data_IF_946549009479
#
_entry.id   IF_946549009479
#
_cell.length_a   1.000
_cell.length_b   1.000
_cell.length_c   1.000
_cell.angle_alpha   90.00
_cell.angle_beta   90.00
_cell.angle_gamma   90.00
#
_symmetry.space_group_name_H-M   'P 1'
#
loop_
_entity.id
_entity.type
_entity.pdbx_description
1 polymer ?
#
# COMPACT_ATOMS: atom_id res chain seq x y z
N UNK A 1 -32.60 0.14 26.62
CA UNK A 1 -32.13 -0.42 25.91
C UNK A 1 -31.55 0.31 25.04
N UNK A 2 -30.07 0.29 24.75
CA UNK A 2 -29.30 0.98 24.18
C UNK A 2 -28.44 -0.41 23.22
N UNK A 3 -29.31 -0.39 22.00
CA UNK A 3 -28.99 -1.35 20.87
C UNK A 3 -27.62 -1.34 20.31
N UNK A 4 -26.45 -1.66 20.58
CA UNK A 4 -25.08 -1.92 19.65
C UNK A 4 -24.95 -2.35 18.83
N UNK A 5 -24.73 -1.26 17.93
CA UNK A 5 -24.85 -1.96 16.53
C UNK A 5 -23.18 -1.79 15.82
N UNK A 6 -23.25 -3.00 15.52
CA UNK A 6 -21.75 -3.59 15.18
C UNK A 6 -21.17 -2.93 14.39
N UNK A 7 -19.54 -2.52 14.44
CA UNK A 7 -19.41 -1.37 14.08
C UNK A 7 -19.39 -1.87 11.76
N UNK A 8 -20.25 -0.83 11.35
CA UNK A 8 -19.95 -1.15 9.58
C UNK A 8 -18.84 -1.19 9.05
N UNK A 9 -17.96 -2.37 8.85
CA UNK A 9 -16.55 -2.35 8.70
C UNK A 9 -17.16 -1.81 7.14
N UNK A 10 -17.03 -0.58 6.81
CA UNK A 10 -17.07 0.04 5.56
C UNK A 10 -16.11 0.19 4.83
N UNK A 11 -14.67 -0.61 4.91
CA UNK A 11 -13.30 -0.96 3.90
C UNK A 11 -14.07 -1.24 2.93
N UNK A 12 -13.68 -1.27 2.36
CA UNK A 12 -13.96 -1.73 1.03
C UNK A 12 -12.89 -2.56 0.76
N UNK A 13 -13.26 -4.37 0.12
CA UNK A 13 -12.05 -5.25 0.04
C UNK A 13 -11.12 -4.36 -0.24
N UNK A 14 -9.63 -4.51 0.44
CA UNK A 14 -8.23 -4.06 0.04
C UNK A 14 -7.72 -4.78 -1.74
N UNK A 15 -8.72 -3.95 -2.16
CA UNK A 15 -8.19 -4.81 -3.72
C UNK A 15 -6.60 -4.17 -4.13
N UNK A 16 -5.97 -3.46 -3.51
CA UNK A 16 -4.44 -3.61 -3.39
C UNK A 16 -4.01 -4.75 -3.15
N UNK A 17 -4.12 -5.90 -2.60
CA UNK A 17 -3.51 -7.10 -2.01
C UNK A 17 -3.15 -7.94 -3.48
N UNK A 18 -4.03 -7.79 -4.51
CA UNK A 18 -3.98 -8.69 -5.39
C UNK A 18 -3.68 -8.16 -6.80
N UNK A 19 -2.92 -6.74 -6.44
CA UNK A 19 -2.11 -6.05 -7.66
C UNK A 19 -0.79 -6.54 -8.08
N UNK A 20 -0.32 -7.25 -6.88
CA UNK A 20 1.25 -7.42 -7.60
C UNK A 20 1.67 -9.32 -7.50
N UNK A 21 0.78 -9.84 -7.22
CA UNK A 21 1.11 -11.02 -6.97
C UNK A 21 0.99 -12.03 -8.83
N UNK A 22 0.91 -11.54 -9.49
CA UNK A 22 0.57 -11.81 -10.60
C UNK A 22 1.73 -11.72 -11.98
N UNK A 23 2.78 -11.20 -11.16
CA UNK A 23 4.17 -10.75 -12.49
C UNK A 23 5.13 -11.20 -11.73
N UNK A 24 5.62 -12.09 -11.28
CA UNK A 24 6.63 -12.73 -10.73
C UNK A 24 7.16 -13.84 -11.78
N UNK A 25 7.50 -13.12 -13.03
CA UNK A 25 8.01 -14.02 -14.28
C UNK A 25 9.23 -13.37 -14.25
N UNK A 26 10.20 -13.65 -13.21
CA UNK A 26 11.73 -13.44 -12.91
C UNK A 26 12.53 -14.24 -14.51
N UNK A 27 12.80 -13.30 -15.40
CA UNK A 27 13.95 -13.54 -16.22
C UNK A 27 15.11 -13.05 -15.56
N UNK A 28 15.03 -13.22 -14.36
CA UNK A 28 16.65 -13.15 -13.96
C UNK A 28 18.01 -13.98 -14.33
N UNK A 29 18.26 -14.07 -15.82
CA UNK A 29 19.29 -14.84 -15.90
C UNK A 29 20.45 -13.96 -15.46
N UNK A 30 20.85 -14.44 -13.83
CA UNK A 30 21.72 -14.15 -13.19
C UNK A 30 23.10 -14.61 -13.32
N UNK A 31 24.06 -13.87 -14.53
CA UNK A 31 25.53 -14.44 -14.70
C UNK A 31 26.26 -14.94 -13.12
N UNK A 32 26.34 -16.23 -13.05
CA UNK A 32 26.47 -16.76 -11.44
C UNK A 32 28.44 -16.35 -11.72
N UNK A 33 28.48 -15.76 -10.58
CA UNK A 33 29.70 -16.07 -9.88
C UNK A 33 29.53 -16.46 -8.57
N UNK A 34 29.80 -17.79 -8.47
CA UNK A 34 30.07 -18.92 -7.75
C UNK A 34 30.86 -17.74 -6.46
N UNK A 35 30.42 -17.57 -5.73
CA UNK A 35 30.79 -17.83 -3.75
C UNK A 35 30.40 -18.56 -2.91
N UNK A 36 31.00 -19.85 -2.88
CA UNK A 36 30.43 -20.76 -1.73
C UNK A 36 30.95 -20.18 -0.18
N UNK A 37 29.20 -19.98 0.14
CA UNK A 37 29.32 -19.66 2.04
C UNK A 37 28.34 -20.37 2.59
N UNK A 38 28.46 -21.50 2.90
CA UNK A 38 28.02 -22.37 3.98
C UNK A 38 27.69 -21.44 4.95
N UNK A 39 26.34 -21.10 5.28
CA UNK A 39 25.69 -20.75 6.72
C UNK A 39 24.59 -21.58 7.57
N UNK A 40 25.25 -22.70 8.55
CA UNK A 40 24.54 -23.31 9.06
C UNK A 40 23.93 -22.23 10.57
N UNK A 41 22.40 -22.26 10.10
CA UNK A 41 21.58 -21.65 11.15
C UNK A 41 20.78 -22.98 11.55
N UNK A 42 21.06 -22.99 13.07
CA UNK A 42 20.58 -23.47 13.87
C UNK A 42 18.93 -23.16 14.34
N UNK A 43 18.23 -24.24 14.60
CA UNK A 43 16.88 -23.99 14.93
C UNK A 43 16.98 -24.00 16.62
N UNK A 44 16.24 -22.62 16.74
CA UNK A 44 16.14 -23.04 18.24
C UNK A 44 14.47 -21.91 18.52
N UNK A 45 13.50 -22.81 18.88
CA UNK A 45 12.27 -22.53 19.16
C UNK A 45 12.08 -21.84 20.78
N UNK A 46 10.74 -20.68 20.45
CA UNK A 46 10.15 -20.04 21.21
C UNK A 46 11.20 -19.08 22.24
N UNK A 47 11.03 -17.91 21.66
CA UNK A 47 11.15 -16.65 22.84
C UNK A 47 11.16 -15.07 21.82
N UNK A 48 10.78 -15.29 20.62
CA UNK A 48 10.79 -13.97 19.68
C UNK A 48 10.01 -14.02 18.89
N UNK A 49 8.96 -14.17 19.09
CA UNK A 49 7.56 -13.58 17.90
C UNK A 49 7.85 -12.26 16.97
N UNK A 50 8.61 -12.51 16.54
CA UNK A 50 9.19 -11.18 16.00
C UNK A 50 8.29 -10.32 15.46
N UNK A 51 7.86 -9.06 15.82
CA UNK A 51 6.97 -7.83 16.46
C UNK A 51 7.30 -7.39 14.34
N UNK A 52 6.75 -8.10 12.92
CA UNK A 52 6.37 -7.33 12.12
C UNK A 52 6.14 -6.32 11.79
N UNK A 53 5.30 -5.63 12.67
CA UNK A 53 4.67 -4.05 12.63
C UNK A 53 5.99 -3.64 13.13
N UNK A 54 6.72 -3.62 14.33
CA UNK A 54 7.97 -2.93 14.48
C UNK A 54 9.19 -3.30 13.50
N UNK A 55 9.37 -4.84 12.93
CA UNK A 55 10.57 -4.62 12.51
C UNK A 55 10.72 -3.95 10.85
N UNK A 56 9.23 -3.58 10.81
CA UNK A 56 8.94 -2.98 9.33
C UNK A 56 9.59 -1.41 9.49
N UNK A 57 8.46 -0.56 10.66
CA UNK A 57 9.10 0.29 10.79
C UNK A 57 10.39 0.78 11.53
N UNK A 58 10.85 0.11 11.84
CA UNK A 58 12.67 0.27 12.36
C UNK A 58 13.20 -0.22 11.24
N UNK A 59 12.97 -0.84 9.98
CA UNK A 59 13.66 -1.24 8.75
C UNK A 59 14.99 -2.81 9.23
N UNK A 60 14.55 -3.32 10.52
CA UNK A 60 15.14 -4.66 10.61
C UNK A 60 14.87 -5.81 9.82
N UNK A 61 15.59 -6.76 9.74
CA UNK A 61 16.05 -7.83 8.30
C UNK A 61 14.81 -8.86 8.74
N UNK A 62 13.92 -9.28 7.48
CA UNK A 62 13.09 -10.08 7.70
C UNK A 62 13.36 -11.09 7.25
N UNK A 63 12.75 -12.22 8.15
CA UNK A 63 13.01 -13.39 7.35
C UNK A 63 12.98 -13.70 6.26
N UNK A 64 13.83 -14.82 5.05
CA UNK A 64 13.86 -14.60 3.60
C UNK A 64 12.66 -15.03 2.96
N UNK A 65 11.40 -15.69 3.49
CA UNK A 65 10.40 -15.86 3.18
C UNK A 65 9.99 -14.65 3.00
N UNK A 66 9.79 -13.32 3.22
CA UNK A 66 9.29 -12.02 3.18
C UNK A 66 10.58 -11.37 2.07
N UNK A 67 10.82 -11.98 0.93
CA UNK A 67 11.85 -11.48 0.07
C UNK A 67 11.41 -10.02 -0.78
N UNK A 68 10.54 -9.55 -0.92
CA UNK A 68 10.14 -8.50 -1.51
C UNK A 68 9.33 -7.17 -0.47
N UNK A 69 9.13 -6.01 -0.76
CA UNK A 69 8.67 -5.25 0.14
C UNK A 69 6.99 -5.36 0.16
N UNK A 70 6.26 -5.71 -0.83
CA UNK A 70 4.85 -6.25 -0.66
C UNK A 70 4.94 -7.07 0.86
N UNK A 71 5.78 -8.12 0.52
CA UNK A 71 5.23 -9.11 1.84
C UNK A 71 5.79 -8.75 3.30
N UNK A 72 6.91 -7.95 3.07
CA UNK A 72 7.09 -7.06 4.22
C UNK A 72 5.81 -6.59 4.70
N UNK A 73 5.06 -6.05 4.28
CA UNK A 73 4.11 -4.53 4.45
C UNK A 73 3.13 -5.33 4.99
N UNK A 74 2.26 -6.32 3.86
CA UNK A 74 1.32 -7.21 3.99
C UNK A 74 1.81 -7.89 5.89
N UNK A 75 3.19 -8.29 6.39
CA UNK A 75 3.15 -9.13 7.60
C UNK A 75 3.07 -8.21 8.67
N UNK A 76 3.70 -6.72 8.03
CA UNK A 76 3.19 -5.82 9.23
C UNK A 76 1.79 -5.33 9.40
N UNK A 77 1.42 -5.31 8.30
CA UNK A 77 -0.29 -4.99 8.44
C UNK A 77 -0.95 -5.87 9.32
N UNK A 78 -0.91 -7.14 8.64
CA UNK A 78 -1.40 -8.24 9.53
C UNK A 78 -1.34 -8.44 11.24
N UNK A 79 -0.31 -7.78 11.58
CA UNK A 79 0.29 -7.67 12.93
C UNK A 79 0.09 -7.13 13.59
N UNK A 80 -0.17 -5.62 12.91
CA UNK A 80 -0.72 -4.21 13.56
C UNK A 80 -2.67 -4.45 13.97
N UNK A 81 -3.13 -5.16 12.63
CA UNK A 81 -4.48 -5.54 12.56
C UNK A 81 -4.75 -6.88 13.63
N UNK A 82 -3.66 -7.60 13.97
CA UNK A 82 -3.91 -8.01 15.51
C UNK A 82 -3.92 -7.57 16.48
N UNK A 83 -2.80 -6.96 16.52
CA UNK A 83 -2.26 -6.02 17.74
C UNK A 83 -4.12 -4.86 18.34
N UNK A 84 -4.63 -4.28 17.05
CA UNK A 84 -5.61 -3.38 17.30
C UNK A 84 -6.53 -4.39 17.19
N UNK A 85 -7.02 -5.79 17.18
CA UNK A 85 -7.81 -6.91 17.78
C UNK A 85 -8.07 -6.88 19.26
N UNK A 86 -6.49 -7.52 20.11
CA UNK A 86 -6.09 -7.96 20.98
C UNK A 86 -6.92 -6.99 22.23
N UNK A 87 -6.13 -5.36 21.84
CA UNK A 87 -6.77 -4.20 22.37
C UNK A 87 -8.26 -4.16 22.40
N UNK A 88 -8.91 -4.28 21.52
CA UNK A 88 -10.45 -3.99 21.77
C UNK A 88 -11.10 -5.25 22.19
N UNK A 89 -10.49 -6.47 21.93
CA UNK A 89 -10.88 -7.63 22.83
C UNK A 89 -11.05 -7.18 24.42
N UNK A 90 -9.69 -7.04 24.48
CA UNK A 90 -9.49 -6.37 26.14
C UNK A 90 -10.36 -5.66 26.73
N UNK A 91 -10.56 -4.08 25.84
CA UNK A 91 -11.14 -3.44 26.42
C UNK A 91 -12.63 -3.78 26.54
N UNK A 92 -13.11 -4.18 25.50
CA UNK A 92 -14.83 -5.23 25.91
C UNK A 92 -14.76 -5.74 26.73
N UNK A 93 -13.76 -6.69 27.09
CA UNK A 93 -13.95 -7.80 27.77
C UNK A 93 -13.81 -6.90 29.80
N UNK A 94 -13.28 -5.69 30.00
CA UNK A 94 -13.38 -4.95 31.16
C UNK A 94 -14.50 -4.43 30.79
N UNK A 95 -15.16 -3.88 30.23
CA UNK A 95 -16.26 -3.35 29.73
C UNK A 95 -17.58 -4.22 30.10
N UNK A 96 -17.17 -5.69 29.87
CA UNK A 96 -18.58 -6.48 30.37
C UNK A 96 -18.28 -6.40 31.84
N UNK A 97 -17.00 -6.75 32.66
CA UNK A 97 -17.02 -6.61 33.78
C UNK A 97 -17.26 -5.71 34.57
N UNK A 98 -17.29 -4.89 33.99
CA UNK A 98 -17.46 -3.39 35.11
C UNK A 98 -18.86 -3.23 34.58
N UNK A 99 -19.74 -3.76 33.64
CA UNK A 99 -21.09 -3.68 33.91
C UNK A 99 -21.45 -4.61 34.75
N UNK A 100 -21.15 -5.81 34.56
CA UNK A 100 -21.45 -7.00 35.65
C UNK A 100 -21.45 -6.41 37.05
N UNK A 101 -20.23 -5.56 37.74
CA UNK A 101 -20.36 -4.64 39.11
C UNK A 101 -21.46 -4.01 39.21
N UNK A 102 -21.86 -3.04 38.03
CA UNK A 102 -22.65 -1.93 38.52
C UNK A 102 -24.04 -2.88 38.35
N UNK A 103 -23.93 -3.90 37.93
CA UNK A 103 -25.40 -4.76 37.97
C UNK A 103 -25.82 -5.36 39.54
N UNK A 104 -24.46 -5.57 40.22
CA UNK A 104 -24.75 -6.26 41.37
C UNK A 104 -24.77 -5.09 42.30
N UNK A 105 -24.38 -4.11 42.24
CA UNK A 105 -24.58 -2.61 42.91
C UNK A 105 -25.94 -2.50 42.87
N UNK A 106 -25.85 -2.21 41.78
CA UNK A 106 -28.07 -2.26 41.43
C UNK A 106 -29.10 -2.68 42.95
N UNK A 107 -28.38 -3.67 42.90
CA UNK A 107 -29.31 -5.20 43.37
C UNK A 107 -29.38 -4.15 45.30
N UNK A 108 -28.37 -3.61 45.70
CA UNK A 108 -27.91 -2.69 47.17
C UNK A 108 -28.18 -1.24 47.03
N UNK A 109 -28.29 -0.80 45.77
CA UNK A 109 -28.36 1.13 45.87
C UNK A 109 -28.48 1.29 44.49
N UNK A 110 -29.75 1.40 43.50
CA UNK A 110 -29.72 1.82 42.76
C UNK A 110 -29.16 3.05 42.11
N UNK A 111 -29.10 4.17 43.01
CA UNK A 111 -28.85 5.37 42.60
C UNK A 111 -27.51 5.25 42.45
N UNK A 112 -26.58 5.15 43.15
CA UNK A 112 -25.40 5.05 43.12
C UNK A 112 -24.54 3.88 41.88
N UNK A 113 -25.67 2.96 41.46
CA UNK A 113 -25.37 2.02 40.28
C UNK A 113 -25.52 2.57 38.88
N UNK A 114 -26.57 3.57 39.05
CA UNK A 114 -27.23 4.20 37.75
C UNK A 114 -25.93 5.21 37.47
N UNK A 115 -25.03 5.85 38.51
CA UNK A 115 -24.19 6.83 38.69
C UNK A 115 -22.75 6.23 38.34
N UNK A 116 -22.47 4.98 38.53
CA UNK A 116 -21.33 4.39 37.83
C UNK A 116 -21.52 3.98 37.06
N UNK A 117 -22.72 3.25 36.16
CA UNK A 117 -23.02 3.05 34.98
C UNK A 117 -22.69 4.13 33.69
N UNK A 118 -23.30 5.36 34.30
CA UNK A 118 -22.99 6.79 33.54
C UNK A 118 -21.34 6.71 33.23
N UNK A 119 -20.81 7.00 34.30
CA UNK A 119 -19.13 7.18 34.34
C UNK A 119 -18.87 6.09 33.19
N UNK A 120 -18.70 4.87 33.70
CA UNK A 120 -18.16 3.32 33.31
C UNK A 120 -18.40 4.05 31.45
N UNK A 121 -19.80 4.07 31.18
CA UNK A 121 -20.13 4.56 29.85
C UNK A 121 -19.32 5.36 29.14
N UNK A 122 -19.36 6.60 29.74
CA UNK A 122 -17.90 7.43 29.37
C UNK A 122 -16.78 7.31 29.22
N UNK A 123 -16.39 6.50 30.20
CA UNK A 123 -14.90 6.33 30.13
C UNK A 123 -14.93 5.68 29.08
N UNK A 124 -15.34 4.18 28.80
CA UNK A 124 -15.62 3.39 27.93
C UNK A 124 -15.60 3.93 26.49
N UNK A 125 -16.53 4.69 26.10
CA UNK A 125 -16.77 5.40 24.87
C UNK A 125 -15.22 6.40 24.80
N UNK A 126 -15.12 6.72 25.52
CA UNK A 126 -13.63 7.74 25.12
C UNK A 126 -12.31 6.90 25.04
N UNK A 127 -12.27 5.98 25.97
CA UNK A 127 -10.68 5.18 25.80
C UNK A 127 -11.24 4.43 24.04
N UNK A 128 -12.62 3.39 23.70
CA UNK A 128 -12.43 3.04 22.40
C UNK A 128 -12.35 4.49 21.40
N UNK A 129 -13.02 5.10 21.19
CA UNK A 129 -12.57 6.52 20.49
C UNK A 129 -11.03 6.94 20.49
N UNK A 130 -10.33 6.57 21.18
CA UNK A 130 -8.96 7.20 21.40
C UNK A 130 -7.95 5.76 20.94
N UNK A 131 -8.65 4.30 21.35
CA UNK A 131 -8.15 3.63 20.49
C UNK A 131 -8.29 3.50 19.49
N UNK A 132 -9.31 3.72 18.35
CA UNK A 132 -9.93 4.17 17.14
C UNK A 132 -8.88 5.14 16.23
N UNK A 133 -8.30 6.62 17.13
CA UNK A 133 -7.49 7.30 16.81
C UNK A 133 -6.28 6.92 16.75
N UNK A 134 -5.68 6.03 17.91
CA UNK A 134 -4.57 5.33 17.43
C UNK A 134 -4.77 4.85 16.36
N UNK A 135 -5.47 3.52 16.16
CA UNK A 135 -5.43 2.76 14.87
C UNK A 135 -5.23 3.44 13.12
N UNK A 136 -6.00 4.54 13.35
CA UNK A 136 -6.65 5.00 12.29
C UNK A 136 -4.14 5.92 11.69
N UNK A 137 -3.90 6.77 12.93
CA UNK A 137 -2.59 7.04 12.99
C UNK A 137 -1.67 6.00 12.83
N UNK A 138 -1.48 5.05 13.03
CA UNK A 138 -0.81 3.58 13.08
C UNK A 138 -0.77 3.13 11.57
N UNK A 139 -1.70 3.65 10.91
CA UNK A 139 -2.40 2.50 9.73
C UNK A 139 -1.88 3.85 8.54
N UNK A 140 -2.01 5.38 9.05
CA UNK A 140 -1.97 6.50 8.09
C UNK A 140 -0.05 6.31 7.94
N UNK A 141 0.76 5.57 9.20
CA UNK A 141 2.14 5.75 9.09
C UNK A 141 2.81 4.73 8.66
N UNK A 142 2.03 3.50 8.60
CA UNK A 142 2.65 2.33 7.96
C UNK A 142 2.30 2.26 6.47
N UNK A 143 1.68 2.93 5.93
CA UNK A 143 0.92 3.15 4.37
C UNK A 143 1.71 4.17 4.29
N UNK A 144 2.16 5.47 4.72
CA UNK A 144 3.23 6.30 4.43
C UNK A 144 4.67 5.90 3.98
N UNK A 145 5.00 4.89 5.16
CA UNK A 145 6.43 4.50 5.01
C UNK A 145 6.27 3.18 3.74
N UNK A 146 5.38 2.60 3.83
CA UNK A 146 5.59 1.63 2.76
C UNK A 146 5.43 2.66 1.05
N UNK A 147 4.83 3.52 0.89
CA UNK A 147 4.73 4.16 -0.11
C UNK A 147 6.26 4.55 -0.62
N UNK A 148 6.98 5.35 0.76
CA UNK A 148 8.04 5.46 0.63
C UNK A 148 9.30 4.48 0.29
N UNK A 149 8.96 3.56 0.61
CA UNK A 149 10.10 2.49 0.36
C UNK A 149 9.91 1.83 -1.16
N UNK A 150 8.45 1.30 -1.55
CA UNK A 150 7.70 1.05 -2.96
C UNK A 150 8.68 2.52 -4.06
N UNK A 151 8.49 3.49 -3.79
CA UNK A 151 9.07 5.01 -4.98
C UNK A 151 10.36 4.65 -4.59
N UNK A 152 11.04 4.40 -3.65
CA UNK A 152 12.37 4.44 -3.80
C UNK A 152 13.09 2.94 -4.84
N UNK A 153 12.67 1.69 -4.33
CA UNK A 153 12.55 1.00 -4.95
C UNK A 153 12.53 1.18 -6.61
N UNK A 154 11.27 1.22 -7.12
CA UNK A 154 11.18 2.11 -8.00
C UNK A 154 11.92 2.70 -8.99
N UNK A 155 12.53 4.12 -8.40
CA UNK A 155 13.33 4.81 -8.96
C UNK A 155 14.53 4.10 -8.76
N UNK A 156 14.82 3.67 -7.82
CA UNK A 156 16.41 2.74 -8.04
C UNK A 156 16.25 2.03 -9.28
N UNK A 157 15.08 1.19 -9.63
CA UNK A 157 15.27 0.29 -10.89
C UNK A 157 15.16 1.19 -11.99
N UNK A 158 14.47 2.14 -12.01
CA UNK A 158 13.98 2.84 -13.11
C UNK A 158 15.78 3.44 -13.72
N UNK A 159 16.18 3.81 -12.72
CA UNK A 159 17.87 4.45 -12.91
C UNK A 159 18.61 3.36 -13.47
N UNK A 160 18.29 2.31 -12.92
CA UNK A 160 19.83 1.04 -12.91
C UNK A 160 19.60 0.13 -14.73
N UNK A 161 18.08 0.40 -14.52
CA UNK A 161 17.63 0.20 -16.22
C UNK A 161 17.73 0.87 -17.10
N UNK A 162 17.81 2.32 -16.65
CA UNK A 162 18.25 3.03 -17.89
C UNK A 162 19.62 3.02 -18.39
N UNK A 163 20.10 2.93 -17.00
CA UNK A 163 21.88 3.36 -17.02
C UNK A 163 22.42 1.95 -17.79
N UNK A 164 21.85 0.65 -17.59
CA UNK A 164 22.10 -0.76 -18.57
C UNK A 164 21.61 -0.43 -20.12
N UNK A 165 20.45 0.37 -20.21
CA UNK A 165 19.85 0.53 -21.43
C UNK A 165 20.69 1.71 -22.30
N UNK A 166 21.10 2.21 -21.91
CA UNK A 166 21.83 3.47 -22.86
C UNK A 166 23.53 3.39 -22.88
N UNK A 167 23.89 2.20 -22.14
CA UNK A 167 25.33 1.05 -22.06
C UNK A 167 25.12 0.38 -23.43
N UNK A 168 23.92 -0.21 -23.28
CA UNK A 168 23.44 -1.00 -24.42
C UNK A 168 23.52 -1.15 -26.10
N UNK A 169 22.85 0.77 -25.74
CA UNK A 169 22.31 1.21 -27.11
C UNK A 169 23.80 2.08 -27.72
N UNK A 170 24.71 2.38 -26.59
CA UNK A 170 25.90 2.73 -26.90
C UNK A 170 26.58 1.48 -27.76
N UNK A 171 26.40 0.01 -27.50
CA UNK A 171 27.32 -0.83 -27.94
C UNK A 171 26.55 -1.76 -29.24
N UNK A 172 25.51 -1.58 -29.09
CA UNK A 172 24.19 -1.74 -30.70
C UNK A 172 23.91 -2.67 -30.18
N UNK A 173 23.91 -3.49 -28.73
CA UNK A 173 23.90 -5.13 -28.91
C UNK A 173 21.68 -4.89 -28.51
N UNK A 174 21.37 -4.94 -30.07
CA UNK A 174 19.85 -5.31 -30.10
C UNK A 174 18.96 -6.13 -29.02
N UNK A 175 19.68 -7.34 -28.73
CA UNK A 175 19.23 -8.08 -27.64
C UNK A 175 19.38 -7.60 -26.11
N UNK A 176 20.19 -7.00 -25.73
CA UNK A 176 20.39 -6.27 -24.10
C UNK A 176 19.43 -5.07 -24.32
N UNK A 177 19.37 -4.38 -25.60
CA UNK A 177 18.61 -2.93 -25.65
C UNK A 177 17.02 -3.28 -25.43
N UNK A 178 16.77 -4.78 -25.77
CA UNK A 178 15.01 -5.06 -25.81
C UNK A 178 14.97 -5.64 -24.31
N UNK A 179 16.58 -5.81 -23.65
CA UNK A 179 15.90 -6.22 -22.78
C UNK A 179 16.09 -5.26 -21.31
N UNK A 180 16.50 -3.85 -21.23
CA UNK A 180 16.50 -3.66 -20.31
C UNK A 180 15.75 -2.37 -20.85
N UNK A 181 15.24 -2.31 -22.10
CA UNK A 181 14.08 -1.22 -22.58
C UNK A 181 12.48 -2.08 -21.71
N UNK A 182 12.51 -2.92 -21.71
CA UNK A 182 11.55 -3.98 -21.12
C UNK A 182 11.63 -3.59 -19.89
N UNK A 183 12.72 -3.65 -19.29
CA UNK A 183 12.87 -3.68 -17.43
C UNK A 183 12.51 -2.35 -16.95
N UNK A 184 12.43 -1.03 -17.68
CA UNK A 184 12.70 -0.01 -17.39
C UNK A 184 11.23 0.13 -17.81
N UNK A 185 10.46 0.28 -18.53
CA UNK A 185 8.93 0.35 -18.84
C UNK A 185 8.42 -0.73 -17.88
N UNK A 186 9.12 -1.91 -17.77
CA UNK A 186 7.67 -2.50 -16.38
C UNK A 186 8.24 -1.79 -14.81
N UNK A 187 9.03 -0.84 -14.94
CA UNK A 187 9.01 -0.23 -13.55
C UNK A 187 8.44 0.91 -13.90
N UNK A 188 8.73 1.73 -14.69
CA UNK A 188 7.43 3.25 -15.06
C UNK A 188 5.96 2.80 -15.21
N UNK A 189 5.40 1.38 -15.66
CA UNK A 189 4.50 1.21 -15.47
C UNK A 189 4.06 0.59 -14.13
N UNK A 190 4.66 -0.37 -13.30
CA UNK A 190 4.69 -0.43 -11.86
C UNK A 190 4.67 0.84 -11.17
N UNK A 191 5.01 1.71 -11.41
CA UNK A 191 4.76 2.99 -10.84
C UNK A 191 3.82 3.94 -10.73
N UNK A 192 2.98 3.65 -12.30
CA UNK A 192 1.73 4.00 -13.03
C UNK A 192 0.13 2.76 -12.13
N UNK A 193 0.57 1.86 -11.70
CA UNK A 193 -0.03 1.12 -11.55
C UNK A 193 -0.65 1.32 -10.01
N UNK A 194 0.66 1.33 -9.15
CA UNK A 194 0.89 1.79 -7.77
C UNK A 194 0.66 3.08 -7.55
N UNK A 195 0.33 3.71 -8.17
CA UNK A 195 0.09 5.70 -8.25
C UNK A 195 -1.71 5.67 -8.43
N UNK A 196 -2.04 4.94 -9.33
CA UNK A 196 -3.92 4.60 -9.98
C UNK A 196 -4.28 4.04 -8.72
N UNK A 197 -3.83 2.59 -8.07
CA UNK A 197 -4.29 2.31 -6.90
C UNK A 197 -4.76 3.49 -5.91
N UNK A 198 -3.33 3.70 -5.25
CA UNK A 198 -3.12 4.96 -4.28
C UNK A 198 -4.32 6.04 -4.56
N UNK A 199 -4.42 6.29 -5.30
CA UNK A 199 -5.35 7.23 -5.77
C UNK A 199 -7.13 7.08 -5.54
N UNK A 200 -6.95 5.77 -6.12
CA UNK A 200 -8.07 4.85 -5.70
C UNK A 200 -8.85 4.54 -4.10
N UNK A 201 -7.52 4.23 -3.70
CA UNK A 201 -8.00 4.17 -2.15
C UNK A 201 -8.31 5.91 -1.22
N UNK A 202 -7.77 6.48 -1.76
CA UNK A 202 -7.68 7.88 -1.18
C UNK A 202 -9.12 8.55 -1.59
N UNK A 203 -9.62 8.43 -2.94
CA UNK A 203 -11.25 8.58 -3.41
C UNK A 203 -12.03 7.79 -2.35
N UNK A 204 -12.16 6.97 -1.90
CA UNK A 204 -13.02 6.41 -0.90
C UNK A 204 -12.63 6.86 0.38
N UNK A 205 -11.64 6.48 1.15
CA UNK A 205 -10.81 7.25 2.45
C UNK A 205 -10.99 8.23 2.59
N UNK A 206 -10.44 8.95 1.96
CA UNK A 206 -10.67 10.87 1.51
C UNK A 206 -10.85 11.71 1.06
N UNK A 207 -12.19 11.28 0.33
CA UNK A 207 -12.90 12.25 -1.23
C UNK A 207 -12.58 13.65 -1.28
N UNK A 208 -12.39 14.86 -0.17
CA UNK A 208 -11.50 15.98 0.02
C UNK A 208 -10.24 15.88 -0.57
N UNK A 209 -9.17 14.80 0.05
CA UNK A 209 -7.90 14.80 -0.09
C UNK A 209 -7.87 14.44 -1.36
N UNK A 210 -8.75 13.48 -2.39
CA UNK A 210 -8.45 12.79 -3.41
C UNK A 210 -8.82 14.54 -4.41
N UNK A 211 -9.44 15.05 -4.36
CA UNK A 211 -9.60 16.78 -5.12
C UNK A 211 -8.39 17.20 -4.81
N UNK A 212 -7.60 17.88 -3.90
CA UNK A 212 -6.32 18.46 -3.12
C UNK A 212 -5.31 17.54 -4.22
N UNK A 213 -5.20 16.22 -4.24
CA UNK A 213 -4.01 15.91 -4.82
C UNK A 213 -4.14 15.30 -6.69
N UNK A 214 -5.43 15.13 -6.56
CA UNK A 214 -5.59 14.87 -8.38
C UNK A 214 -4.92 15.55 -9.36
N UNK A 215 -4.49 16.83 -9.27
CA UNK A 215 -4.04 17.61 -10.12
C UNK A 215 -1.93 17.29 -10.44
N UNK A 216 -1.74 16.33 -9.01
CA UNK A 216 -0.54 15.87 -9.10
C UNK A 216 -0.34 14.74 -9.58
N UNK A 217 -1.44 13.00 -8.99
CA UNK A 217 -1.27 12.58 -9.24
C UNK A 217 -1.60 12.49 -11.10
N UNK A 218 -2.57 13.07 -11.26
CA UNK A 218 -2.21 13.23 -13.07
C UNK A 218 -0.87 13.50 -13.62
N UNK A 219 -0.67 14.66 -12.97
CA UNK A 219 0.95 14.89 -14.11
C UNK A 219 2.37 13.67 -13.50
N UNK A 220 1.68 13.30 -12.56
CA UNK A 220 2.71 12.33 -12.17
C UNK A 220 2.42 11.07 -13.42
N UNK A 221 1.53 10.32 -13.67
CA UNK A 221 1.33 9.73 -14.31
C UNK A 221 1.72 10.15 -16.17
N UNK A 222 1.14 11.44 -16.04
CA UNK A 222 1.80 11.76 -17.60
C UNK A 222 3.07 11.84 -17.68
N UNK A 223 3.70 12.39 -16.68
CA UNK A 223 5.44 12.32 -16.74
C UNK A 223 5.55 11.07 -16.87
N UNK A 224 5.56 10.30 -16.34
CA UNK A 224 5.85 8.62 -16.68
C UNK A 224 5.81 8.17 -18.00
N UNK A 225 4.59 8.56 -18.35
CA UNK A 225 4.14 7.94 -20.19
C UNK A 225 5.12 9.13 -20.80
N UNK A 226 5.37 10.10 -20.58
CA UNK A 226 6.52 10.67 -21.20
C UNK A 226 8.04 10.40 -20.98
N UNK A 227 8.13 9.67 -20.15
CA UNK A 227 9.78 9.15 -20.34
C UNK A 227 9.66 7.72 -20.65
N UNK A 228 8.66 6.78 -21.18
CA UNK A 228 8.56 5.94 -21.60
C UNK A 228 8.73 6.25 -22.75
N UNK A 229 7.90 7.13 -23.75
CA UNK A 229 8.17 7.67 -25.00
C UNK A 229 9.21 8.21 -24.98
N UNK A 230 9.69 9.45 -24.41
CA UNK A 230 11.71 9.38 -24.75
C UNK A 230 12.65 8.41 -24.82
N UNK A 231 11.99 6.96 -23.84
CA UNK A 231 13.10 6.09 -23.94
C UNK A 231 12.98 5.19 -25.28
N UNK A 232 11.94 5.45 -25.61
CA UNK A 232 11.24 4.77 -27.49
C UNK A 232 11.82 5.40 -28.06
N UNK A 233 12.03 6.94 -28.06
CA UNK A 233 12.76 7.56 -28.74
C UNK A 233 13.89 7.91 -29.12
N UNK A 234 14.36 6.80 -28.54
CA UNK A 234 16.10 7.04 -28.05
C UNK A 234 16.66 6.12 -29.09
N UNK A 235 15.55 4.92 -29.72
CA UNK A 235 16.05 4.27 -31.01
C UNK A 235 16.18 5.02 -32.09
N UNK A 236 15.53 6.33 -32.15
CA UNK A 236 15.63 6.44 -33.63
C UNK A 236 16.55 6.84 -34.26
N UNK A 237 17.96 6.84 -33.27
CA UNK A 237 19.37 7.13 -33.36
C UNK A 237 19.70 5.87 -33.74
N UNK A 238 19.53 5.10 -34.07
CA UNK A 238 19.84 3.46 -34.49
C UNK A 238 18.82 3.10 -35.41
N UNK A 239 19.05 2.61 -37.14
CA UNK A 239 17.74 2.72 -37.26
C UNK A 239 17.63 1.29 -38.04
N UNK A 240 18.60 0.76 -37.72
CA UNK A 240 18.26 -0.92 -37.85
C UNK A 240 18.77 -1.78 -36.87
N UNK A 241 18.72 -1.33 -35.34
CA UNK A 241 18.34 -1.38 -34.33
C UNK A 241 17.11 -1.77 -33.91
N UNK A 242 16.47 -0.12 -34.36
CA UNK A 242 15.58 0.36 -34.36
C UNK A 242 14.23 -0.71 -34.56
N UNK A 243 14.77 -1.18 -35.89
CA UNK A 243 13.44 -2.07 -36.52
C UNK A 243 13.41 -3.41 -35.90
N UNK A 244 14.40 -3.88 -35.25
CA UNK A 244 14.38 -5.12 -34.40
C UNK A 244 13.61 -4.68 -33.38
N UNK A 245 13.93 -3.77 -32.74
CA UNK A 245 13.50 -3.82 -31.18
C UNK A 245 12.11 -3.00 -30.97
N UNK A 246 11.81 -2.82 -31.49
CA UNK A 246 10.48 -1.76 -31.36
C UNK A 246 9.25 -2.41 -31.79
N UNK A 247 9.04 -3.45 -32.61
CA UNK A 247 8.25 -3.99 -32.62
C UNK A 247 7.74 -5.29 -31.19
N UNK A 248 9.29 -4.89 -30.96
CA UNK A 248 9.22 -6.22 -29.86
C UNK A 248 8.44 -5.44 -28.26
N UNK A 249 8.61 -4.59 -28.38
CA UNK A 249 8.59 -3.71 -27.35
C UNK A 249 7.14 -3.15 -27.37
N UNK A 250 6.66 -2.47 -28.28
CA UNK A 250 5.17 -2.21 -28.38
C UNK A 250 4.74 -3.56 -28.32
N UNK A 251 4.66 -4.85 -28.92
CA UNK A 251 4.22 -6.02 -28.09
C UNK A 251 3.74 -5.89 -26.56
N UNK A 252 4.87 -5.85 -26.33
CA UNK A 252 5.37 -5.78 -24.73
C UNK A 252 4.27 -4.83 -23.82
N UNK A 253 4.66 -3.57 -24.27
CA UNK A 253 3.47 -2.28 -24.37
C UNK A 253 2.16 -2.80 -23.62
N UNK A 254 1.29 -3.78 -24.86
CA UNK A 254 -0.06 -4.24 -24.82
C UNK A 254 -0.49 -5.03 -23.95
N UNK A 255 0.60 -5.42 -23.09
CA UNK A 255 0.15 -6.10 -21.51
C UNK A 255 -0.12 -5.31 -20.24
N UNK A 256 0.45 -4.01 -20.53
CA UNK A 256 -0.17 -2.94 -19.76
C UNK A 256 -1.32 -1.98 -19.93
N UNK A 257 -2.29 -2.60 -21.21
CA UNK A 257 -3.48 -1.90 -21.68
C UNK A 257 -4.16 -1.84 -20.04
N UNK A 258 -4.32 -3.04 -19.21
CA UNK A 258 -5.51 -2.72 -18.28
C UNK A 258 -4.92 -1.87 -17.07
N UNK A 259 -3.55 -1.25 -17.36
CA UNK A 259 -3.37 -0.08 -16.17
C UNK A 259 -3.90 1.35 -17.11
N UNK A 260 -3.54 1.20 -18.69
CA UNK A 260 -4.25 2.33 -19.15
C UNK A 260 -5.71 2.22 -18.73
N UNK A 261 -6.39 1.41 -19.06
CA UNK A 261 -7.91 1.27 -18.54
C UNK A 261 -8.53 1.55 -17.20
N UNK A 262 -7.42 1.02 -15.99
CA UNK A 262 -7.57 2.21 -14.53
C UNK A 262 -6.90 3.65 -14.47
N UNK A 263 -6.07 3.78 -15.02
CA UNK A 263 -6.25 5.32 -15.41
C UNK A 263 -7.19 6.04 -16.17
N UNK A 264 -8.06 5.46 -16.80
CA UNK A 264 -9.10 6.05 -17.33
C UNK A 264 -10.63 5.93 -16.53
N UNK A 265 -10.46 4.74 -16.24
CA UNK A 265 -11.70 4.60 -15.49
C UNK A 265 -12.24 5.49 -13.93
N UNK A 266 -10.28 5.59 -13.18
CA UNK A 266 -10.09 5.78 -11.77
C UNK A 266 -9.85 7.23 -11.49
N UNK A 267 -8.77 7.18 -12.49
CA UNK A 267 -7.88 8.49 -11.87
C UNK A 267 -8.28 9.32 -12.98
N UNK A 268 -8.74 9.21 -14.55
CA UNK A 268 -9.05 10.67 -14.94
C UNK A 268 -10.08 11.35 -14.96
N UNK A 269 -11.51 10.82 -14.39
CA UNK A 269 -12.83 11.71 -13.82
C UNK A 269 -12.61 12.10 -12.91
N UNK A 270 -13.18 13.67 -12.44
CA UNK A 270 -12.79 14.80 -11.41
C UNK A 270 -13.29 13.95 -10.45
N UNK A 271 -12.81 13.74 -9.12
CA UNK A 271 -13.55 13.35 -8.10
C UNK A 271 -14.61 14.28 -7.52
N UNK A 272 -15.66 13.82 -7.61
CA UNK A 272 -16.84 14.45 -6.95
C UNK A 272 -16.53 14.78 -5.44
N UNK A 273 -16.91 15.87 -5.36
CA UNK A 273 -17.50 16.01 -3.52
C UNK A 273 -18.91 16.46 -3.78
N UNK A 274 -19.57 15.96 -3.27
CA UNK A 274 -21.66 16.51 -3.06
C UNK A 274 -20.83 17.33 -1.83
N UNK A 275 -21.25 18.83 -2.57
CA UNK A 275 -21.50 20.04 -1.57
C UNK A 275 -22.29 19.35 -1.06
N UNK A 276 -22.39 19.30 0.75
CA UNK A 276 -23.19 19.72 1.19
C UNK A 276 -23.77 21.30 1.50
N UNK A 277 -24.95 21.21 0.22
CA UNK A 277 -25.72 22.57 0.41
C UNK A 277 -26.03 23.01 1.98
N UNK A 278 -25.12 23.29 2.36
CA UNK A 278 -26.06 23.96 3.72
C UNK A 278 -26.69 25.37 2.99
N UNK A 279 -27.83 25.08 2.39
CA UNK A 279 -28.80 26.67 2.67
C UNK A 279 -29.76 26.47 3.95
N UNK A 280 -29.01 27.22 4.61
CA UNK A 280 -29.18 28.01 5.89
C UNK A 280 -29.35 29.43 5.48
N UNK A 281 -30.56 30.11 4.50
CA UNK A 281 -30.07 31.35 4.06
C UNK A 281 -32.39 31.75 4.05
N UNK A 282 -33.16 31.30 5.18
CA UNK A 282 -33.99 32.44 5.11
C UNK A 282 -34.96 32.54 3.76
N UNK A 283 -36.18 31.88 4.41
CA UNK A 283 -37.71 32.96 4.15
C UNK A 283 -38.49 32.26 5.33
#
# INVERSE_FOLDING_TARGET
>A
ETNYHQPQNDDKPDSWQNSSEEDEDYDEDSDEEETDKNTKISSSEDANVMDFYEAYLRQKEFPHKYNNEHKKFVAAKERMKKNQQHKITKLLQEWQAARDHVNEVRKADPKTADNMAKEITERFQNLYAAYEKEDEAEKEQLIGLHLQHVQAALNEKKRETMDKYMRALEKGDAIKITKYLRGYIKAEEKDRMHTVNHFEHIKYSAPQEAVRIHPVIVNHLRLSEQRIDQAMGMLKRYPEIEAMVRPEVEEFLKRFDSIANSIRDVVLPEPKVEQEVEATSQT
#
